data_IF_437754382261
#
_entry.id   IF_437754382261
#
_cell.length_a   1.000
_cell.length_b   1.000
_cell.length_c   1.000
_cell.angle_alpha   90.00
_cell.angle_beta   90.00
_cell.angle_gamma   90.00
#
_symmetry.space_group_name_H-M   'P 1'
#
loop_
_entity.id
_entity.type
_entity.pdbx_description
1 polymer ?
#
# COMPACT_ATOMS: atom_id res chain seq x y z
N UNK A 1 -9.23 -12.31 7.87
CA UNK A 1 -8.55 -12.45 8.31
C UNK A 1 -8.56 -10.93 8.36
N UNK A 2 -8.82 -9.95 6.83
CA UNK A 2 -8.48 -9.34 6.59
C UNK A 2 -9.81 -7.53 7.31
N UNK A 3 -10.96 -8.19 6.91
CA UNK A 3 -11.46 -7.66 7.75
C UNK A 3 -11.74 -7.33 9.12
N UNK A 4 -11.05 -8.41 9.69
CA UNK A 4 -10.97 -8.35 11.56
C UNK A 4 -9.63 -7.37 11.88
N UNK A 5 -8.74 -7.09 11.21
CA UNK A 5 -8.22 -6.01 11.36
C UNK A 5 -8.31 -4.75 11.18
N UNK A 6 -9.45 -4.55 10.07
CA UNK A 6 -10.14 -3.89 10.10
C UNK A 6 -10.90 -2.81 11.37
N UNK A 7 -11.85 -3.82 11.55
CA UNK A 7 -12.61 -3.81 12.94
C UNK A 7 -11.68 -3.56 14.32
N UNK A 8 -10.64 -4.13 15.12
CA UNK A 8 -9.44 -3.53 15.16
C UNK A 8 -9.20 -1.96 15.15
N UNK A 9 -9.16 -1.00 14.06
CA UNK A 9 -8.75 0.38 13.87
C UNK A 9 -10.04 0.74 14.73
N UNK A 10 -11.22 0.77 14.59
CA UNK A 10 -12.34 1.30 14.95
C UNK A 10 -12.53 1.58 16.45
N UNK A 11 -11.68 0.95 17.28
CA UNK A 11 -11.04 0.59 18.92
C UNK A 11 -9.87 2.09 19.04
N UNK A 12 -9.51 2.27 17.77
CA UNK A 12 -7.92 3.75 18.34
C UNK A 12 -8.96 4.75 17.31
N UNK A 13 -10.56 4.61 17.37
CA UNK A 13 -10.77 5.96 16.82
C UNK A 13 -10.63 6.05 15.25
N UNK A 14 -10.00 4.92 14.50
CA UNK A 14 -9.40 5.09 13.18
C UNK A 14 -10.80 4.71 12.16
N UNK A 15 -11.31 5.09 11.17
CA UNK A 15 -11.71 4.55 9.54
C UNK A 15 -10.89 3.75 9.22
N UNK A 16 -11.04 2.54 8.67
CA UNK A 16 -10.37 1.66 7.87
C UNK A 16 -11.42 0.74 6.87
N UNK A 17 -10.75 0.54 5.57
CA UNK A 17 -11.41 -0.20 4.58
C UNK A 17 -10.21 -0.72 3.98
N UNK A 18 -10.73 -2.15 3.17
CA UNK A 18 -10.15 -2.66 1.99
C UNK A 18 -10.29 -2.04 0.40
N UNK A 19 -9.76 -2.04 0.06
CA UNK A 19 -9.49 -1.42 -1.26
C UNK A 19 -8.74 -2.26 -1.89
N UNK A 20 -9.61 -1.92 -3.66
CA UNK A 20 -8.72 -2.81 -4.92
C UNK A 20 -8.42 -1.60 -5.39
N UNK A 21 -7.39 -1.30 -5.72
CA UNK A 21 -7.11 0.26 -6.52
C UNK A 21 -5.97 -0.04 -7.61
N UNK A 22 -6.52 0.13 -9.17
CA UNK A 22 -6.17 0.33 -10.37
C UNK A 22 -5.13 0.43 -10.68
N UNK A 23 -4.12 0.96 -9.97
CA UNK A 23 -2.47 1.23 -9.91
C UNK A 23 -2.41 2.36 -8.96
N UNK A 24 -0.55 2.67 -8.92
CA UNK A 24 -0.15 3.63 -8.09
C UNK A 24 -0.29 5.20 -7.89
N UNK A 25 -1.38 5.22 -9.36
CA UNK A 25 -1.79 7.01 -9.74
C UNK A 25 -3.04 7.32 -8.61
N UNK A 26 -3.66 5.87 -8.55
CA UNK A 26 -4.67 5.93 -7.71
C UNK A 26 -3.94 5.91 -6.02
N UNK A 27 -3.78 4.91 -6.07
CA UNK A 27 -2.99 5.31 -4.64
C UNK A 27 -1.96 6.24 -4.33
N UNK A 28 -1.37 7.50 -5.39
CA UNK A 28 -1.07 8.44 -4.97
C UNK A 28 -1.88 9.62 -4.45
N UNK A 29 -2.82 9.64 -5.18
CA UNK A 29 -4.09 10.50 -4.56
C UNK A 29 -4.58 10.17 -3.27
N UNK A 30 -4.33 8.82 -2.85
CA UNK A 30 -4.72 8.88 -0.97
C UNK A 30 -3.42 9.12 -0.46
N UNK A 31 -2.13 9.01 -0.67
CA UNK A 31 -0.91 9.34 -0.10
C UNK A 31 -1.00 11.05 -0.13
N UNK A 32 -1.26 11.92 -1.34
CA UNK A 32 -1.58 13.30 -1.64
C UNK A 32 -2.36 13.62 -0.57
N UNK A 33 -3.22 13.09 0.28
CA UNK A 33 -4.18 13.09 1.67
C UNK A 33 -3.66 12.68 2.75
N UNK A 34 -2.38 12.78 2.74
CA UNK A 34 -1.08 12.20 4.03
C UNK A 34 -1.96 10.67 4.62
N UNK A 35 -2.46 9.82 3.67
CA UNK A 35 -3.33 8.54 3.97
C UNK A 35 -1.93 7.49 3.88
N UNK A 36 -1.19 7.10 4.57
CA UNK A 36 -0.55 5.88 4.11
C UNK A 36 -1.29 4.58 3.92
N UNK A 37 -0.64 3.63 2.89
CA UNK A 37 -1.36 2.42 3.02
C UNK A 37 -0.90 1.12 3.26
N UNK A 38 -1.87 0.23 4.06
CA UNK A 38 -0.78 -0.84 4.02
C UNK A 38 -1.43 -1.76 2.95
N UNK A 39 -0.30 -2.42 1.68
CA UNK A 39 -0.95 -2.73 0.68
C UNK A 39 0.29 -4.17 1.00
N UNK A 40 -0.49 -5.12 -0.05
CA UNK A 40 0.11 -6.84 0.15
C UNK A 40 0.53 -6.88 -1.44
N UNK A 41 1.47 -7.97 -1.26
CA UNK A 41 1.59 -8.48 -2.85
C UNK A 41 2.64 -9.91 -2.52
N UNK A 42 2.54 -10.47 -3.55
CA UNK A 42 3.91 -11.43 -3.38
C UNK A 42 5.18 -11.29 -4.56
N UNK A 43 6.18 -11.75 -4.68
CA UNK A 43 7.04 -11.56 -5.26
C UNK A 43 7.87 -12.83 -5.58
N UNK A 44 8.74 -13.47 -6.73
CA UNK A 44 9.46 -14.45 -7.03
C UNK A 44 11.07 -13.79 -7.19
N UNK A 45 11.64 -14.46 -7.10
CA UNK A 45 13.43 -14.32 -7.45
C UNK A 45 13.53 -13.15 -8.30
N UNK A 46 14.49 -11.58 -8.01
CA UNK A 46 14.41 -10.83 -8.76
C UNK A 46 13.37 -9.98 -9.40
N UNK A 47 12.13 -10.19 -8.97
CA UNK A 47 10.86 -9.25 -9.55
C UNK A 47 10.97 -7.96 -8.27
N UNK A 48 11.61 -8.13 -7.46
CA UNK A 48 11.68 -6.69 -6.57
C UNK A 48 13.40 -6.40 -5.72
N UNK A 49 13.63 -5.89 -6.89
CA UNK A 49 15.17 -4.99 -6.93
C UNK A 49 15.76 -4.46 -5.36
N UNK A 50 16.24 -5.07 -4.23
CA UNK A 50 16.70 -4.51 -3.24
C UNK A 50 15.61 -4.65 -2.45
N UNK A 51 15.31 -6.09 -2.56
CA UNK A 51 14.51 -6.37 -1.35
C UNK A 51 15.43 -7.52 -0.45
N UNK A 52 15.01 -7.38 1.08
CA UNK A 52 15.92 -8.17 1.62
C UNK A 52 15.92 -9.64 1.73
N UNK A 53 14.44 -9.87 1.00
CA UNK A 53 13.85 -11.58 0.86
C UNK A 53 14.12 -11.52 -0.59
N UNK A 54 14.75 -12.79 -0.83
CA UNK A 54 14.69 -13.11 -2.29
C UNK A 54 13.16 -13.35 -2.79
N UNK A 55 12.37 -14.04 -2.25
CA UNK A 55 11.10 -14.12 -2.70
C UNK A 55 10.21 -14.16 -1.89
N UNK A 56 8.60 -13.98 -1.89
CA UNK A 56 7.75 -14.18 -0.60
C UNK A 56 6.43 -14.37 -1.35
N UNK A 57 5.35 -15.75 -1.06
CA UNK A 57 4.38 -15.91 -1.37
C UNK A 57 2.82 -14.71 -0.50
N UNK A 58 3.17 -13.74 -0.26
CA UNK A 58 2.51 -12.94 0.35
C UNK A 58 3.13 -12.25 1.82
N UNK A 59 3.25 -10.81 1.29
CA UNK A 59 3.94 -9.52 2.55
C UNK A 59 3.30 -8.54 2.71
N UNK A 60 3.30 -7.92 3.36
CA UNK A 60 2.35 -6.86 4.15
C UNK A 60 3.43 -5.88 4.22
N UNK A 61 3.25 -4.64 3.53
CA UNK A 61 4.18 -3.70 4.27
C UNK A 61 3.30 -2.47 3.98
N UNK A 62 3.90 -1.09 4.84
CA UNK A 62 3.11 0.05 4.03
C UNK A 62 3.69 1.07 3.15
N UNK A 63 3.10 1.74 1.70
CA UNK A 63 3.16 2.55 1.10
C UNK A 63 3.16 3.99 1.85
N UNK A 64 4.18 4.43 2.11
CA UNK A 64 4.08 6.04 2.79
C UNK A 64 4.02 7.12 1.68
N UNK A 65 4.58 6.81 0.69
CA UNK A 65 4.80 7.90 -0.76
C UNK A 65 5.89 7.44 -1.83
N UNK A 66 5.86 8.71 -2.46
CA UNK A 66 6.60 8.39 -3.86
C UNK A 66 8.26 9.55 -3.44
N UNK A 67 8.61 9.18 -3.44
CA UNK A 67 10.14 9.72 -4.05
C UNK A 67 10.47 10.82 -5.44
N UNK A 68 11.14 12.10 -5.59
CA UNK A 68 10.76 12.51 -6.60
C UNK A 68 10.96 11.96 -7.63
N UNK A 69 11.62 10.84 -7.83
CA UNK A 69 11.57 10.06 -9.01
C UNK A 69 10.50 9.32 -9.01
N UNK A 70 9.55 9.23 -8.47
CA UNK A 70 8.12 8.37 -8.29
C UNK A 70 7.82 7.08 -7.54
N UNK A 71 9.26 6.86 -7.15
CA UNK A 71 9.52 5.24 -6.77
C UNK A 71 9.07 5.42 -5.44
N UNK A 72 8.55 3.92 -4.54
CA UNK A 72 8.03 3.68 -3.65
C UNK A 72 9.07 4.22 -2.57
N UNK A 73 8.30 5.13 -1.80
CA UNK A 73 8.56 5.19 -0.46
C UNK A 73 7.89 4.01 1.05
N UNK A 74 8.45 3.01 1.10
CA UNK A 74 8.08 1.93 1.84
C UNK A 74 8.36 1.48 3.37
N UNK A 75 7.85 1.39 3.95
CA UNK A 75 8.17 0.45 5.38
C UNK A 75 7.69 -1.31 5.18
N UNK A 76 8.86 -1.78 4.88
CA UNK A 76 8.74 -2.87 4.52
C UNK A 76 9.24 -4.01 6.05
N UNK A 77 8.72 -4.39 6.80
CA UNK A 77 9.20 -5.53 8.14
C UNK A 77 10.57 -6.01 7.65
N UNK A 78 10.71 -6.28 6.65
CA UNK A 78 11.65 -7.49 6.29
C UNK A 78 13.15 -6.66 6.18
N UNK A 79 13.22 -5.61 6.28
CA UNK A 79 13.70 -4.77 6.07
C UNK A 79 14.91 -4.38 7.37
N UNK A 80 16.04 -4.24 7.18
CA UNK A 80 17.07 -4.04 8.54
C UNK A 80 16.44 -2.68 9.09
N UNK A 81 16.08 -1.65 8.31
CA UNK A 81 16.13 -0.19 8.70
C UNK A 81 14.37 -0.43 8.67
N UNK A 82 13.58 -0.98 8.41
CA UNK A 82 11.77 -0.84 8.02
C UNK A 82 12.10 0.00 6.96
N UNK A 83 12.40 1.38 6.88
CA UNK A 83 12.33 2.57 5.86
C UNK A 83 12.85 1.55 4.02
N UNK A 84 12.27 1.26 3.25
CA UNK A 84 13.13 0.97 1.84
C UNK A 84 12.60 2.06 0.86
N UNK A 85 13.48 2.16 -0.39
CA UNK A 85 12.85 2.56 -1.47
C UNK A 85 12.36 1.59 -2.52
N UNK A 86 11.48 1.06 -3.32
CA UNK A 86 11.60 0.49 -4.54
C UNK A 86 11.21 0.89 -5.96
N UNK A 87 11.65 0.13 -6.84
CA UNK A 87 11.38 0.82 -8.32
C UNK A 87 9.64 0.95 -8.28
N UNK A 88 9.36 2.42 -8.71
CA UNK A 88 8.16 2.49 -9.18
C UNK A 88 6.62 0.75 -9.60
N UNK A 89 7.75 0.90 -10.99
CA UNK A 89 7.18 -0.29 -11.82
C UNK A 89 7.58 -1.98 -11.14
N UNK A 90 8.48 -1.87 -10.41
CA UNK A 90 8.29 -2.92 -9.84
C UNK A 90 7.36 -3.57 -9.02
N UNK A 91 7.50 -2.47 -7.69
CA UNK A 91 5.88 -2.71 -6.75
C UNK A 91 5.13 -2.71 -7.69
N UNK A 92 4.13 -1.90 -8.94
CA UNK A 92 2.84 -1.46 -9.46
C UNK A 92 2.75 -3.15 -9.63
N UNK A 93 4.01 -3.45 -10.92
CA UNK A 93 3.56 -4.95 -11.79
C UNK A 93 3.32 -6.26 -10.67
N UNK A 94 4.06 -6.13 -9.13
CA UNK A 94 3.87 -7.11 -8.31
C UNK A 94 2.61 -7.05 -7.72
N UNK A 95 2.04 -5.78 -7.39
CA UNK A 95 1.16 -5.74 -6.38
C UNK A 95 0.17 -5.31 -7.20
N UNK A 96 -0.28 -5.16 -8.62
CA UNK A 96 -1.69 -5.67 -9.88
C UNK A 96 -1.73 -7.13 -9.86
N UNK A 97 -0.75 -7.83 -9.98
CA UNK A 97 -0.54 -9.25 -10.14
C UNK A 97 -1.25 -9.55 -8.74
N UNK A 98 -1.42 -9.10 -7.68
CA UNK A 98 -2.12 -9.57 -6.84
C UNK A 98 -3.02 -8.38 -6.37
N UNK A 99 -4.10 -8.29 -7.03
CA UNK A 99 -5.29 -7.44 -7.13
C UNK A 99 -5.31 -5.95 -6.33
N UNK A 100 -4.42 -5.53 -6.32
CA UNK A 100 -3.80 -3.78 -6.05
C UNK A 100 -4.94 -3.84 -4.52
N UNK A 101 -4.68 -4.75 -3.67
CA UNK A 101 -5.13 -4.63 -2.61
C UNK A 101 -4.65 -4.16 -1.32
N UNK A 102 -5.31 -2.91 -0.66
CA UNK A 102 -4.95 -1.99 0.09
C UNK A 102 -6.07 -1.80 1.57
N UNK A 103 -5.09 -1.64 2.57
CA UNK A 103 -5.99 -1.33 3.87
C UNK A 103 -6.27 0.80 3.63
N UNK A 104 -7.02 1.10 3.57
CA UNK A 104 -6.73 2.52 3.71
C UNK A 104 -7.24 2.61 4.70
N UNK A 105 -6.07 3.11 6.18
CA UNK A 105 -6.25 3.42 7.43
C UNK A 105 -6.64 5.03 7.61
N UNK A 106 -7.39 5.76 8.32
CA UNK A 106 -7.36 6.86 8.05
C UNK A 106 -8.03 7.76 9.63
N UNK A 107 -7.96 8.97 10.24
CA UNK A 107 -8.72 9.74 11.17
C UNK A 107 -9.92 9.67 11.05
N UNK A 108 -10.74 9.58 11.87
CA UNK A 108 -12.14 10.10 11.99
C UNK A 108 -12.00 11.58 11.10
N UNK A 109 -12.62 12.08 10.38
CA UNK A 109 -12.95 13.26 10.22
C UNK A 109 -12.16 13.81 8.82
N UNK A 110 -11.15 12.81 8.05
CA UNK A 110 -10.46 13.13 6.55
C UNK A 110 -11.45 12.12 5.40
N UNK A 111 -11.99 13.01 4.85
CA UNK A 111 -12.93 12.26 3.79
C UNK A 111 -12.05 11.81 2.73
N UNK A 112 -11.97 10.39 2.30
CA UNK A 112 -11.33 10.22 1.19
C UNK A 112 -12.35 9.04 0.28
N UNK A 113 -13.50 9.08 0.70
CA UNK A 113 -14.85 8.21 -0.58
C UNK A 113 -14.66 8.58 -1.69
N UNK A 114 -14.21 9.63 -1.60
CA UNK A 114 -14.55 10.56 -3.77
C UNK A 114 -13.15 9.79 -4.02
N UNK A 115 -12.35 9.69 -3.47
CA UNK A 115 -10.97 8.69 -4.05
C UNK A 115 -11.57 7.71 -4.42
N UNK A 116 -12.12 6.95 -3.60
CA UNK A 116 -11.80 5.65 -4.02
C UNK A 116 -12.78 5.26 -5.04
N UNK A 117 -14.13 5.79 -4.90
CA UNK A 117 -15.58 6.23 -6.23
C UNK A 117 -14.90 6.85 -7.66
N UNK A 118 -13.86 7.72 -7.37
CA UNK A 118 -14.05 8.73 -8.60
C UNK A 118 -12.81 7.55 -9.61
N UNK A 119 -12.56 6.59 -9.46
CA UNK A 119 -11.98 5.28 -10.40
C UNK A 119 -12.74 4.50 -11.16
N UNK A 120 -13.70 4.79 -10.94
CA UNK A 120 -15.42 4.18 -12.24
C UNK A 120 -15.59 5.03 -13.16
N UNK A 121 -14.96 6.23 -13.57
CA UNK A 121 -14.59 6.95 -14.50
C UNK A 121 -13.66 6.62 -16.11
#
# INVERSE_FOLDING_TARGET
NWSFNVAFSGRLGLRAVVAHLRGLDHAQRLIERNLPLAISYSWGAGELPGAPLDHSDGHLVVLRGFTRNGDCAINDPAAPNVRVVYPRSAVERIWQRNNGVAYVVAPVGIEYADVLISAAS
#
